data_IF_599091532371
#
_entry.id   IF_599091532371
#
_cell.length_a   1.000
_cell.length_b   1.000
_cell.length_c   1.000
_cell.angle_alpha   90.00
_cell.angle_beta   90.00
_cell.angle_gamma   90.00
#
_symmetry.space_group_name_H-M   'P 1'
#
loop_
_entity.id
_entity.type
_entity.pdbx_description
1 polymer ?
#
# COMPACT_ATOMS: atom_id res chain seq x y z
N UNK A 1 -20.93 9.76 1.38
CA UNK A 1 -22.38 8.87 1.81
C UNK A 1 -21.36 8.90 3.15
N UNK A 2 -22.63 9.30 4.17
CA UNK A 2 -22.11 8.86 5.88
C UNK A 2 -22.23 7.56 5.31
N UNK A 3 -21.43 6.60 6.42
CA UNK A 3 -21.40 4.95 6.15
C UNK A 3 -22.77 5.23 7.51
N UNK A 4 -23.58 4.14 7.53
CA UNK A 4 -24.23 3.89 8.48
C UNK A 4 -23.38 3.13 9.97
N UNK A 5 -23.93 4.42 10.67
CA UNK A 5 -23.58 4.11 12.01
C UNK A 5 -24.07 2.38 12.50
N UNK A 6 -22.72 1.62 12.89
CA UNK A 6 -23.16 0.22 13.12
C UNK A 6 -22.10 0.45 14.87
N UNK A 7 -23.00 -0.20 15.82
CA UNK A 7 -22.81 -0.14 16.85
C UNK A 7 -22.45 1.63 17.65
N UNK A 8 -22.94 2.11 17.04
CA UNK A 8 -22.87 4.24 17.88
C UNK A 8 -21.23 4.74 17.00
N UNK A 9 -20.39 3.58 15.97
CA UNK A 9 -19.09 3.95 15.49
C UNK A 9 -19.69 4.64 14.28
N UNK A 10 -18.97 5.83 14.25
CA UNK A 10 -18.92 6.39 12.78
C UNK A 10 -17.28 6.48 12.19
N UNK A 11 -17.48 6.23 10.60
CA UNK A 11 -16.48 5.69 9.96
C UNK A 11 -15.85 7.22 9.34
N UNK A 12 -14.53 7.53 9.26
CA UNK A 12 -14.69 8.81 8.48
C UNK A 12 -13.36 8.05 7.72
N UNK A 13 -12.82 8.83 5.86
CA UNK A 13 -11.50 7.89 5.34
C UNK A 13 -10.78 8.76 5.61
N UNK A 14 -9.71 7.98 6.07
CA UNK A 14 -8.51 8.39 5.95
C UNK A 14 -7.80 9.06 4.95
N UNK A 15 -7.18 10.27 4.50
CA UNK A 15 -7.09 10.97 3.95
C UNK A 15 -5.57 10.39 3.25
N UNK A 16 -6.05 9.66 1.20
CA UNK A 16 -5.31 8.65 1.11
C UNK A 16 -3.78 9.42 0.97
N UNK A 17 -3.36 10.11 0.85
CA UNK A 17 -2.36 10.91 1.33
C UNK A 17 -1.41 10.63 2.50
N UNK A 18 -2.29 10.64 3.76
CA UNK A 18 -1.41 10.25 5.07
C UNK A 18 -1.28 8.80 4.72
N UNK A 19 -1.84 7.75 4.27
CA UNK A 19 -1.64 6.15 3.83
C UNK A 19 -0.60 6.40 3.08
N UNK A 20 -0.03 7.24 1.98
CA UNK A 20 1.20 7.10 1.30
C UNK A 20 1.88 7.69 2.13
N UNK A 21 2.02 8.61 3.11
CA UNK A 21 3.21 9.60 4.02
C UNK A 21 3.67 8.52 5.00
N UNK A 22 2.52 7.71 5.21
CA UNK A 22 2.56 6.36 6.39
C UNK A 22 3.71 5.34 5.58
N UNK A 23 3.05 4.94 4.39
CA UNK A 23 4.36 3.81 3.77
C UNK A 23 5.65 4.34 3.70
N UNK A 24 5.89 5.49 3.18
CA UNK A 24 7.38 6.48 3.16
C UNK A 24 7.34 6.73 4.48
N UNK A 25 7.11 6.83 5.15
CA UNK A 25 8.15 6.61 6.18
C UNK A 25 8.25 5.34 7.70
N UNK A 26 7.29 4.33 7.39
CA UNK A 26 7.37 3.05 7.52
C UNK A 26 8.87 2.07 6.38
N UNK A 27 8.72 2.39 4.98
CA UNK A 27 9.42 2.05 4.28
C UNK A 27 10.84 2.33 5.02
N UNK A 28 11.12 3.69 4.84
CA UNK A 28 12.20 4.38 5.88
C UNK A 28 12.71 3.72 7.23
N UNK A 29 11.69 3.42 7.71
CA UNK A 29 12.00 2.89 9.13
C UNK A 29 13.06 1.31 8.30
N UNK A 30 12.07 0.55 8.44
CA UNK A 30 12.63 -0.79 7.70
C UNK A 30 13.76 -1.13 6.80
N UNK A 31 14.72 -0.33 6.00
CA UNK A 31 15.70 0.20 5.42
C UNK A 31 16.47 0.57 6.35
N UNK A 32 16.22 1.11 7.33
CA UNK A 32 17.13 2.01 8.30
C UNK A 32 17.60 1.06 9.06
N UNK A 33 19.00 1.43 9.79
CA UNK A 33 19.93 0.50 10.98
C UNK A 33 18.46 0.59 12.25
N UNK A 34 17.72 0.83 12.36
CA UNK A 34 16.44 0.86 13.96
C UNK A 34 15.88 -0.80 13.36
N UNK A 35 15.50 -1.06 12.15
CA UNK A 35 14.63 -1.95 12.08
C UNK A 35 15.47 -3.61 12.22
N UNK A 36 16.84 -3.50 12.05
CA UNK A 36 17.65 -4.86 12.38
C UNK A 36 17.48 -4.39 13.91
N UNK A 37 18.18 -3.42 14.18
CA UNK A 37 18.16 -3.45 15.71
C UNK A 37 17.33 -4.10 16.70
N UNK A 38 15.76 -3.55 16.56
CA UNK A 38 14.62 -3.81 16.63
C UNK A 38 14.40 -5.35 16.86
N UNK A 39 15.17 -6.39 16.15
CA UNK A 39 14.99 -7.80 16.10
C UNK A 39 16.13 -8.45 17.47
N UNK A 40 16.90 -7.62 17.69
CA UNK A 40 18.07 -8.19 18.36
C UNK A 40 17.48 -8.22 19.82
N UNK A 41 18.53 -9.12 20.66
CA UNK A 41 18.11 -9.41 22.20
C UNK A 41 19.13 -8.28 22.80
N UNK A 42 19.02 -7.78 23.97
CA UNK A 42 17.44 -7.37 24.63
C UNK A 42 16.34 -6.74 23.72
N UNK A 43 15.23 -7.86 23.66
CA UNK A 43 14.03 -6.69 23.14
C UNK A 43 13.67 -5.39 23.86
N UNK A 44 13.70 -3.97 22.96
CA UNK A 44 12.89 -2.92 24.06
C UNK A 44 12.57 -2.12 23.68
N UNK A 45 11.89 -1.64 23.54
CA UNK A 45 10.86 -0.47 23.09
C UNK A 45 11.27 -0.09 21.97
N UNK A 46 10.83 -0.04 20.60
CA UNK A 46 10.99 0.03 19.03
C UNK A 46 10.10 1.16 18.70
N UNK A 47 10.76 2.93 18.71
CA UNK A 47 10.50 3.84 18.16
C UNK A 47 11.11 4.21 16.53
N UNK A 48 9.39 4.17 16.15
CA UNK A 48 9.35 4.61 14.85
C UNK A 48 8.82 6.01 14.70
N UNK A 49 8.95 7.00 13.47
CA UNK A 49 8.50 8.21 13.15
C UNK A 49 6.71 7.99 13.79
N UNK A 50 6.27 7.11 14.25
CA UNK A 50 4.52 7.47 14.10
C UNK A 50 4.31 6.87 15.44
N UNK A 51 5.07 6.25 15.69
CA UNK A 51 4.48 5.31 17.70
C UNK A 51 5.55 4.89 18.03
N UNK A 52 5.72 4.49 19.30
CA UNK A 52 6.56 3.76 20.26
C UNK A 52 5.74 2.25 20.34
N UNK A 53 6.27 1.10 19.98
CA UNK A 53 6.11 0.13 20.84
C UNK A 53 6.69 -0.60 21.55
N UNK A 54 5.76 -1.44 22.43
CA UNK A 54 6.48 -2.12 23.47
C UNK A 54 6.08 -3.74 23.65
N UNK A 55 5.82 -4.15 22.49
CA UNK A 55 5.26 -5.56 22.35
C UNK A 55 6.20 -6.46 21.46
N UNK A 56 5.68 -7.44 20.93
CA UNK A 56 6.80 -7.81 20.23
C UNK A 56 7.31 -7.57 18.93
N UNK A 57 8.98 -7.67 18.45
CA UNK A 57 8.86 -7.18 17.32
C UNK A 57 8.08 -7.47 15.72
N UNK A 58 8.00 -8.64 15.99
CA UNK A 58 6.97 -9.50 14.77
C UNK A 58 5.87 -8.99 15.09
N UNK A 59 4.89 -9.00 15.79
CA UNK A 59 3.77 -7.92 15.52
C UNK A 59 3.35 -6.99 15.12
N UNK A 60 4.77 -6.27 15.60
CA UNK A 60 4.90 -4.59 15.10
C UNK A 60 5.29 -4.92 13.68
N UNK A 61 5.96 -5.60 12.63
CA UNK A 61 6.70 -5.91 11.88
C UNK A 61 4.99 -5.78 11.04
N UNK A 62 4.60 -7.25 11.75
CA UNK A 62 3.09 -7.40 10.95
C UNK A 62 1.72 -6.25 10.93
N UNK A 63 2.13 -5.55 12.09
CA UNK A 63 1.09 -4.46 11.70
C UNK A 63 1.76 -3.53 10.68
N UNK A 64 2.87 -3.08 10.74
CA UNK A 64 3.49 -2.45 9.83
C UNK A 64 3.40 -2.65 7.72
N UNK A 65 3.67 -3.73 7.74
CA UNK A 65 3.26 -4.35 6.35
C UNK A 65 1.28 -4.67 6.15
N UNK A 66 0.39 -5.13 7.28
CA UNK A 66 -0.85 -4.72 6.59
C UNK A 66 -1.23 -3.42 6.70
N UNK A 67 -0.53 -2.28 7.28
CA UNK A 67 -0.96 -0.91 6.85
C UNK A 67 0.03 -0.60 5.48
N UNK A 68 0.59 -1.09 5.55
CA UNK A 68 1.55 -1.14 3.84
C UNK A 68 0.74 -1.62 3.02
N UNK A 69 0.75 -2.71 3.07
CA UNK A 69 -0.70 -3.54 1.92
C UNK A 69 -2.03 -2.21 2.00
N UNK A 70 -2.65 -2.17 2.80
CA UNK A 70 -4.03 -1.44 2.97
C UNK A 70 -3.57 0.09 2.23
N UNK A 71 -2.60 0.61 2.52
CA UNK A 71 -2.21 2.01 2.42
C UNK A 71 -2.28 1.54 0.44
N UNK A 72 -1.38 0.83 -0.38
CA UNK A 72 -1.59 0.82 -1.37
C UNK A 72 -2.89 0.32 -2.04
N UNK A 73 -3.89 -0.62 -1.36
CA UNK A 73 -5.07 -0.88 -1.86
C UNK A 73 -6.03 0.04 -2.09
N UNK A 74 -5.65 1.26 -0.92
CA UNK A 74 -6.92 2.43 -0.65
C UNK A 74 -6.35 3.23 -1.45
N UNK A 75 -4.94 3.57 -2.16
CA UNK A 75 -4.45 4.15 -2.81
C UNK A 75 -4.66 4.15 -4.61
N UNK A 76 -5.12 3.12 -4.77
CA UNK A 76 -5.09 2.56 -6.03
C UNK A 76 -6.76 2.83 -6.64
N UNK A 77 -8.27 3.33 -5.93
CA UNK A 77 -9.09 3.48 -6.38
C UNK A 77 -8.87 4.63 -6.60
N UNK A 78 -8.32 6.01 -5.30
CA UNK A 78 -8.39 7.09 -5.44
C UNK A 78 -7.77 7.78 -6.91
N UNK A 79 -6.93 7.05 -6.80
CA UNK A 79 -5.60 7.57 -8.54
C UNK A 79 -6.64 6.95 -9.37
N UNK A 80 -7.25 5.96 -9.42
CA UNK A 80 -8.29 5.81 -10.59
C UNK A 80 -9.61 6.72 -11.03
N UNK A 81 -9.90 6.82 -9.67
CA UNK A 81 -11.17 8.03 -9.51
C UNK A 81 -10.23 9.39 -10.32
N UNK A 82 -9.25 9.84 -10.03
CA UNK A 82 -8.76 10.65 -10.62
C UNK A 82 -8.43 11.14 -11.87
N UNK A 83 -7.78 9.85 -12.44
CA UNK A 83 -7.47 9.56 -13.55
C UNK A 83 -8.73 9.08 -14.37
N UNK A 84 -9.80 8.79 -14.42
CA UNK A 84 -10.30 8.43 -15.37
C UNK A 84 -11.41 10.13 -15.52
N UNK A 85 -11.74 10.82 -14.09
CA UNK A 85 -12.26 12.58 -13.96
C UNK A 85 -11.11 13.04 -15.15
N UNK A 86 -9.79 13.17 -15.45
CA UNK A 86 -9.30 13.40 -16.74
C UNK A 86 -9.35 12.80 -17.93
N UNK A 87 -9.61 11.90 -17.95
CA UNK A 87 -10.00 10.56 -19.50
C UNK A 87 -11.62 11.19 -19.80
N UNK A 88 -12.29 11.99 -19.20
CA UNK A 88 -13.50 12.61 -19.10
C UNK A 88 -14.65 11.78 -18.73
N UNK A 89 -14.32 10.63 -17.54
CA UNK A 89 -15.03 9.81 -16.93
C UNK A 89 -15.59 10.82 -15.71
N UNK A 90 -16.43 10.96 -15.00
CA UNK A 90 -16.58 10.57 -13.61
C UNK A 90 -18.07 10.46 -13.38
N UNK A 91 -18.24 9.53 -13.67
CA UNK A 91 -19.25 8.79 -13.68
C UNK A 91 -19.89 7.96 -12.40
N UNK A 92 -21.06 8.62 -11.72
CA UNK A 92 -20.66 7.89 -10.68
C UNK A 92 -21.32 6.44 -9.97
N UNK A 93 -21.81 6.20 -11.38
CA UNK A 93 -21.46 4.32 -12.01
C UNK A 93 -19.66 3.57 -11.58
N UNK A 94 -19.08 4.51 -12.43
CA UNK A 94 -17.53 3.99 -12.60
C UNK A 94 -17.37 4.34 -10.99
N UNK A 95 -17.18 5.25 -10.52
CA UNK A 95 -17.16 5.47 -9.52
C UNK A 95 -17.10 4.52 -8.18
N UNK A 96 -18.68 4.04 -7.95
CA UNK A 96 -18.74 2.56 -7.35
C UNK A 96 -18.34 1.34 -7.57
N UNK A 97 -18.12 1.41 -8.97
CA UNK A 97 -17.28 -0.12 -9.36
C UNK A 97 -15.66 0.12 -8.61
N UNK A 98 -15.29 1.47 -8.98
CA UNK A 98 -13.77 1.68 -8.18
C UNK A 98 -13.67 1.38 -6.83
N UNK A 99 -14.60 1.83 -5.65
CA UNK A 99 -14.64 1.87 -4.77
C UNK A 99 -15.08 0.52 -4.31
N UNK A 100 -16.16 -0.60 -4.72
CA UNK A 100 -16.17 -2.32 -4.46
C UNK A 100 -15.82 -2.56 -5.80
N UNK A 101 -14.25 -2.82 -5.69
CA UNK A 101 -13.91 -3.76 -7.02
C UNK A 101 -13.88 -5.37 -7.18
N UNK A 102 -14.60 -5.39 -5.50
CA UNK A 102 -15.11 -7.32 -5.92
C UNK A 102 -16.53 -7.58 -6.58
N UNK A 103 -17.39 -6.01 -6.88
CA UNK A 103 -18.55 -6.15 -7.89
C UNK A 103 -18.09 -6.48 -9.14
N UNK A 104 -16.88 -6.20 -10.31
CA UNK A 104 -15.90 -6.45 -11.78
C UNK A 104 -16.31 -8.15 -11.45
N UNK A 105 -16.91 -9.33 -10.64
CA UNK A 105 -16.79 -10.37 -11.15
C UNK A 105 -15.64 -11.37 -11.12
N UNK A 106 -14.39 -10.78 -10.70
CA UNK A 106 -12.98 -11.74 -10.80
C UNK A 106 -13.04 -12.58 -9.27
N UNK A 107 -12.79 -13.81 -9.79
CA UNK A 107 -12.43 -14.86 -8.56
C UNK A 107 -11.23 -14.55 -7.39
N UNK A 108 -11.04 -13.70 -7.53
CA UNK A 108 -9.52 -13.05 -7.06
C UNK A 108 -9.72 -11.88 -6.58
N UNK A 109 -9.03 -11.87 -5.21
CA UNK A 109 -8.79 -9.82 -5.19
C UNK A 109 -7.92 -9.15 -6.22
N UNK A 110 -6.77 -10.01 -5.63
CA UNK A 110 -6.01 -9.23 -7.11
C UNK A 110 -5.83 -8.88 -8.54
N UNK A 111 -6.92 -9.89 -8.71
CA UNK A 111 -7.35 -9.82 -10.33
C UNK A 111 -8.43 -8.85 -10.45
N UNK A 112 -9.37 -8.33 -9.33
CA UNK A 112 -10.33 -7.57 -9.01
C UNK A 112 -9.57 -6.23 -9.16
N UNK A 113 -8.41 -5.74 -8.35
CA UNK A 113 -7.46 -4.72 -7.85
C UNK A 113 -6.68 -4.14 -8.89
N UNK A 114 -5.65 -5.15 -9.16
CA UNK A 114 -4.81 -4.85 -9.79
C UNK A 114 -5.11 -4.89 -11.45
N UNK A 115 -5.99 -5.13 -12.25
CA UNK A 115 -6.13 -6.23 -13.46
C UNK A 115 -7.44 -5.37 -13.80
N UNK A 116 -8.51 -5.70 -13.50
CA UNK A 116 -10.09 -5.50 -13.76
C UNK A 116 -10.17 -4.01 -13.41
N UNK A 117 -9.94 -3.82 -12.43
CA UNK A 117 -10.61 -2.05 -11.46
C UNK A 117 -10.05 -1.12 -12.58
N UNK A 118 -8.56 -1.37 -12.84
CA UNK A 118 -7.45 -0.43 -13.38
C UNK A 118 -8.33 -0.06 -15.32
N UNK A 119 -8.81 -1.86 -15.35
CA UNK A 119 -9.05 -1.38 -17.07
C UNK A 119 -10.57 -1.01 -17.00
N UNK A 120 -11.23 -0.79 -16.34
CA UNK A 120 -12.88 0.03 -16.39
C UNK A 120 -12.40 1.37 -16.37
N UNK A 121 -11.11 1.89 -16.07
CA UNK A 121 -10.75 3.29 -16.54
C UNK A 121 -10.46 3.22 -17.96
N UNK A 122 -9.28 2.63 -18.06
CA UNK A 122 -8.76 2.36 -19.26
C UNK A 122 -7.75 1.32 -19.32
N UNK A 123 -7.47 0.42 -20.30
CA UNK A 123 -6.79 -0.89 -20.58
C UNK A 123 -5.63 -0.97 -20.36
N UNK A 124 -5.21 0.07 -20.56
CA UNK A 124 -3.60 0.40 -20.51
C UNK A 124 -3.35 0.82 -19.24
N UNK A 125 -4.04 0.83 -18.46
CA UNK A 125 -3.79 1.52 -16.91
C UNK A 125 -3.67 -0.30 -16.05
N UNK A 126 -3.90 -1.21 -16.48
CA UNK A 126 -4.22 -2.65 -15.92
C UNK A 126 -2.78 -3.17 -15.48
N UNK A 127 -2.28 -3.25 -14.53
CA UNK A 127 -0.96 -3.80 -14.01
C UNK A 127 -0.58 -5.06 -14.82
N UNK A 128 -1.81 -6.22 -15.12
CA UNK A 128 -1.16 -7.43 -15.78
C UNK A 128 -1.08 -6.75 -17.47
N UNK A 129 -1.47 -5.61 -17.91
CA UNK A 129 -0.78 -5.39 -19.49
C UNK A 129 0.20 -4.50 -19.72
N UNK A 130 0.34 -3.83 -18.19
CA UNK A 130 1.75 -2.68 -18.40
C UNK A 130 3.05 -3.56 -18.03
N UNK A 131 3.01 -4.03 -16.58
CA UNK A 131 4.14 -4.68 -16.47
C UNK A 131 3.70 -6.04 -15.44
N UNK A 132 3.41 -7.26 -16.69
CA UNK A 132 3.14 -8.97 -16.53
C UNK A 132 4.18 -9.41 -14.91
N UNK A 133 4.84 -9.30 -15.22
CA UNK A 133 6.26 -9.73 -14.39
C UNK A 133 5.60 -9.35 -13.10
N UNK A 134 5.64 -8.23 -12.77
CA UNK A 134 5.07 -7.20 -11.17
C UNK A 134 3.82 -8.22 -11.07
N UNK A 135 2.56 -8.38 -11.75
CA UNK A 135 1.53 -8.34 -11.91
C UNK A 135 1.39 -10.34 -11.00
N UNK A 136 2.73 -10.82 -11.74
CA UNK A 136 2.39 -12.89 -11.50
C UNK A 136 3.14 -12.36 -9.90
N UNK A 137 3.84 -11.75 -9.85
CA UNK A 137 4.20 -11.69 -8.93
C UNK A 137 3.76 -11.22 -7.50
N UNK A 138 2.51 -9.71 -7.82
CA UNK A 138 1.46 -9.88 -7.20
C UNK A 138 0.79 -10.90 -7.00
N UNK A 139 0.17 -11.44 -7.57
CA UNK A 139 -0.96 -12.88 -7.91
C UNK A 139 0.08 -13.94 -6.57
N UNK A 140 1.28 -14.08 -6.60
CA UNK A 140 2.02 -15.19 -5.56
C UNK A 140 1.81 -14.15 -4.24
N UNK A 141 2.32 -12.80 -4.03
CA UNK A 141 2.80 -12.38 -3.07
C UNK A 141 0.87 -12.09 -2.33
N UNK A 142 0.06 -12.04 -3.13
CA UNK A 142 -1.34 -12.54 -2.51
C UNK A 142 -1.77 -13.56 -1.81
N UNK A 143 -1.78 -14.64 -2.64
CA UNK A 143 -1.81 -16.00 -1.58
C UNK A 143 -0.65 -16.53 -1.05
N UNK A 144 0.22 -15.76 -0.97
CA UNK A 144 1.22 -16.49 0.28
C UNK A 144 1.93 -15.25 1.30
N UNK A 145 1.41 -14.15 1.00
CA UNK A 145 1.44 -12.91 2.32
C UNK A 145 0.44 -12.00 2.59
N UNK A 146 -0.48 -11.62 1.71
CA UNK A 146 -1.69 -10.98 1.98
C UNK A 146 -2.70 -11.70 2.78
N UNK A 147 -2.97 -12.92 1.99
CA UNK A 147 -4.22 -13.54 2.20
C UNK A 147 -3.98 -14.00 3.58
N UNK A 148 -2.79 -14.53 4.34
CA UNK A 148 -2.70 -15.19 5.20
C UNK A 148 -2.71 -13.91 6.46
N UNK A 149 -2.22 -13.06 6.37
CA UNK A 149 -1.73 -11.50 7.34
C UNK A 149 -3.36 -11.37 7.67
N UNK A 150 -4.11 -10.96 6.39
CA UNK A 150 -5.30 -10.97 6.79
C UNK A 150 -6.45 -11.65 7.03
N UNK A 151 -6.08 -13.08 7.48
CA UNK A 151 -6.83 -14.11 7.80
C UNK A 151 -6.25 -14.68 9.28
N UNK A 152 -5.51 -13.74 9.88
CA UNK A 152 -5.39 -14.05 11.23
C UNK A 152 -3.96 -14.66 11.23
N UNK A 153 -2.93 -14.82 10.77
CA UNK A 153 -1.36 -15.12 10.61
C UNK A 153 -0.51 -13.90 11.11
N UNK A 154 -0.03 -13.83 11.55
CA UNK A 154 1.26 -13.33 11.91
C UNK A 154 2.31 -13.36 11.45
N UNK A 155 3.84 -12.61 11.26
CA UNK A 155 5.22 -13.03 11.07
C UNK A 155 5.46 -13.46 12.14
N UNK A 156 6.97 -14.80 11.69
CA UNK A 156 7.11 -14.97 13.09
C UNK A 156 8.87 -15.27 12.20
N UNK A 157 10.12 -14.98 13.83
CA UNK A 157 11.13 -15.22 13.07
C UNK A 157 11.25 -14.15 11.97
N UNK A 158 11.22 -12.85 12.40
CA UNK A 158 11.37 -12.31 10.84
C UNK A 158 12.89 -11.99 10.98
N UNK A 159 13.04 -11.78 9.28
CA UNK A 159 14.20 -11.50 8.78
C UNK A 159 14.27 -10.40 8.21
N UNK A 160 14.83 -9.12 8.71
CA UNK A 160 14.76 -8.07 7.93
C UNK A 160 14.65 -8.18 6.61
N UNK A 161 15.90 -8.72 5.99
CA UNK A 161 16.03 -8.51 4.33
C UNK A 161 15.05 -9.29 3.71
N UNK A 162 14.41 -10.32 4.32
CA UNK A 162 12.84 -10.54 4.21
C UNK A 162 11.97 -9.63 4.10
N UNK A 163 11.81 -8.79 4.99
CA UNK A 163 10.67 -8.02 5.11
C UNK A 163 10.78 -6.59 4.43
N UNK A 164 12.61 -6.48 3.76
CA UNK A 164 12.56 -5.20 2.95
C UNK A 164 12.31 -5.68 2.01
N UNK A 165 12.46 -7.58 0.97
CA UNK A 165 11.96 -7.50 -0.55
C UNK A 165 10.26 -7.20 -0.19
N UNK A 166 9.60 -7.76 0.48
CA UNK A 166 8.40 -7.63 0.32
C UNK A 166 7.60 -5.96 0.62
N UNK A 167 8.42 -5.58 1.36
CA UNK A 167 8.50 -3.68 1.13
C UNK A 167 8.96 -2.92 -0.04
N UNK A 168 10.07 -3.24 -0.59
CA UNK A 168 10.21 -3.08 -2.00
C UNK A 168 9.61 -3.76 -3.25
N UNK A 169 8.58 -4.48 -2.87
CA UNK A 169 7.54 -5.62 -3.60
C UNK A 169 5.99 -4.45 -3.85
N UNK A 170 5.77 -4.12 -2.58
CA UNK A 170 4.99 -2.81 -2.28
C UNK A 170 4.90 -1.50 -2.75
N UNK A 171 6.52 -0.88 -2.83
CA UNK A 171 6.83 -0.36 -3.53
C UNK A 171 6.41 0.05 -4.56
N UNK A 172 7.08 -1.31 -5.51
CA UNK A 172 6.66 -1.14 -6.95
C UNK A 172 5.55 -1.45 -7.46
N UNK A 173 4.33 -1.39 -6.80
CA UNK A 173 3.15 -1.39 -6.72
C UNK A 173 2.85 -0.08 -6.95
N UNK A 174 3.41 1.18 -5.55
CA UNK A 174 3.19 2.51 -5.81
C UNK A 174 3.94 2.77 -6.70
N UNK A 175 5.54 3.03 -7.19
CA UNK A 175 5.65 3.34 -8.56
C UNK A 175 4.99 3.08 -10.22
N UNK A 176 4.05 1.83 -10.05
CA UNK A 176 3.57 1.01 -10.85
C UNK A 176 2.47 2.26 -11.10
N UNK A 177 1.71 2.70 -9.82
CA UNK A 177 0.22 4.05 -10.28
C UNK A 177 0.91 5.39 -10.24
N UNK A 178 1.94 5.60 -9.67
CA UNK A 178 2.86 6.86 -10.21
C UNK A 178 3.08 6.95 -11.33
N UNK A 179 3.57 6.01 -12.53
CA UNK A 179 3.85 6.02 -13.77
C UNK A 179 2.91 6.59 -14.39
N UNK A 180 1.28 6.89 -14.33
CA UNK A 180 0.24 7.25 -14.56
C UNK A 180 -0.56 8.34 -14.11
N UNK A 181 -0.40 8.50 -12.59
CA UNK A 181 -0.90 9.43 -11.56
C UNK A 181 0.21 10.41 -11.00
N UNK A 182 0.21 11.47 -10.96
CA UNK A 182 0.78 12.52 -10.89
C UNK A 182 0.64 12.83 -9.20
N UNK A 183 0.94 12.29 -8.33
CA UNK A 183 0.46 12.78 -6.93
C UNK A 183 0.72 13.97 -6.48
N UNK A 184 1.52 14.47 -7.12
CA UNK A 184 2.11 16.14 -7.07
C UNK A 184 1.41 17.16 -7.82
N UNK A 185 0.45 16.65 -8.64
CA UNK A 185 -0.67 17.91 -9.30
C UNK A 185 -1.89 17.69 -8.60
N UNK A 186 -2.15 16.58 -7.42
CA UNK A 186 -2.75 17.16 -6.12
C UNK A 186 -2.42 18.06 -5.21
N UNK A 187 -0.98 18.06 -5.04
CA UNK A 187 -0.41 18.69 -4.36
C UNK A 187 1.10 18.80 -4.44
N UNK A 188 1.25 20.56 -4.32
CA UNK A 188 2.79 20.51 -4.66
C UNK A 188 4.13 20.44 -3.35
N UNK A 189 4.77 19.11 -2.94
CA UNK A 189 5.87 19.15 -2.97
C UNK A 189 5.84 17.84 -1.98
N UNK A 190 5.19 16.45 -1.91
CA UNK A 190 4.89 15.44 -1.39
C UNK A 190 5.98 14.37 -2.15
N UNK A 191 6.18 14.56 -3.33
CA UNK A 191 7.19 13.56 -3.94
C UNK A 191 6.96 12.22 -4.65
N UNK A 192 7.26 11.72 -5.25
CA UNK A 192 7.26 10.18 -5.66
C UNK A 192 8.09 9.33 -4.74
N UNK A 193 7.80 8.00 -4.67
CA UNK A 193 8.50 7.29 -3.91
C UNK A 193 10.07 6.76 -4.38
N UNK A 194 9.65 7.25 -5.71
CA UNK A 194 11.68 7.16 -6.45
C UNK A 194 12.83 8.48 -5.66
N UNK A 195 12.41 9.29 -5.39
CA UNK A 195 12.50 10.13 -4.52
C UNK A 195 12.95 9.99 -2.78
N UNK A 196 12.36 8.32 -2.53
CA UNK A 196 13.33 7.54 -1.36
C UNK A 196 14.29 7.73 -1.52
N UNK A 197 14.83 6.52 -2.50
CA UNK A 197 16.15 6.25 -3.35
C UNK A 197 17.13 7.60 -2.96
N UNK A 198 16.75 8.63 -3.79
CA UNK A 198 17.83 9.53 -3.62
C UNK A 198 18.01 10.54 -2.42
N UNK A 199 17.46 10.19 -1.42
CA UNK A 199 17.92 10.82 0.02
C UNK A 199 18.53 9.52 1.24
N UNK A 200 19.66 9.18 0.67
CA UNK A 200 20.61 8.97 1.46
C UNK A 200 21.11 9.89 2.66
N UNK A 201 21.15 10.22 3.79
CA UNK A 201 21.71 10.97 4.46
C UNK A 201 23.17 10.79 4.25
N UNK A 202 23.95 12.09 3.53
CA UNK A 202 25.42 11.82 3.23
C UNK A 202 26.17 11.63 5.35
N UNK A 203 26.43 10.51 5.62
CA UNK A 203 27.66 10.41 6.51
C UNK A 203 28.46 11.47 6.71
N UNK A 204 28.22 12.39 7.25
CA UNK A 204 29.31 13.20 7.98
C UNK A 204 30.36 12.51 9.54
#
# INVERSE_FOLDING_TARGET
MRQEELFGLSFSNIPTMNLRDEFNQTYAFVFGENAEQALKPPIKAIETPMFIWFGMPDDMFTLLLQRAILGVEAYLPFALKFKSAQLGDASEELFAKLDDPFSLGGKKAVTNIYHRMPAEVHPELSLQYRDKELYERTQKFYLRIRNPLFHGCELHDTDVNALRRVFDHVAKLYEWIDGWYDPNHVMKGFGSVSGIRGRHPKIS
#
